data_IF_433433525359
#
_entry.id   IF_433433525359
#
_cell.length_a   1.000
_cell.length_b   1.000
_cell.length_c   1.000
_cell.angle_alpha   90.00
_cell.angle_beta   90.00
_cell.angle_gamma   90.00
#
_symmetry.space_group_name_H-M   'P 1'
#
loop_
_entity.id
_entity.type
_entity.pdbx_description
1 polymer ?
#
# COMPACT_ATOMS: atom_id res chain seq x y z
N UNK A 1 -25.41 9.93 11.72
CA UNK A 1 -26.23 8.95 10.24
C UNK A 1 -25.55 7.73 9.48
N UNK A 2 -26.62 6.92 9.64
CA UNK A 2 -25.82 5.14 9.19
C UNK A 2 -25.81 5.25 7.77
N UNK A 3 -24.64 4.88 7.18
CA UNK A 3 -24.71 5.05 5.69
C UNK A 3 -24.73 3.26 5.78
N UNK A 4 -25.93 3.22 5.29
CA UNK A 4 -26.81 1.67 4.66
C UNK A 4 -26.22 1.09 3.20
N UNK A 5 -26.26 2.31 2.40
CA UNK A 5 -26.81 2.32 0.94
C UNK A 5 -25.04 1.55 0.73
N UNK A 6 -24.46 0.22 0.13
CA UNK A 6 -23.50 -0.16 -0.19
C UNK A 6 -23.50 -0.85 -1.44
N UNK A 7 -22.10 -0.59 -2.15
CA UNK A 7 -22.41 -1.33 -3.18
C UNK A 7 -21.05 -2.27 -3.46
N UNK A 8 -21.53 -4.13 -3.41
CA UNK A 8 -20.63 -5.35 -2.98
C UNK A 8 -19.80 -5.13 -4.61
N UNK A 9 -18.45 -5.68 -4.72
CA UNK A 9 -17.97 -6.51 -5.95
C UNK A 9 -17.10 -7.66 -5.05
N UNK A 10 -17.56 -8.56 -6.14
CA UNK A 10 -16.43 -9.81 -5.88
C UNK A 10 -14.87 -9.62 -6.20
N UNK A 11 -14.00 -10.75 -6.05
CA UNK A 11 -12.81 -10.04 -6.91
C UNK A 11 -13.02 -10.26 -8.31
N UNK A 12 -13.72 -11.01 -9.04
CA UNK A 12 -13.70 -11.30 -10.85
C UNK A 12 -14.41 -9.66 -10.85
N UNK A 13 -15.50 -9.46 -10.82
CA UNK A 13 -16.29 -7.63 -10.65
C UNK A 13 -14.90 -6.65 -10.31
N UNK A 14 -14.45 -6.64 -9.38
CA UNK A 14 -13.70 -6.19 -9.06
C UNK A 14 -12.55 -5.86 -10.46
N UNK A 15 -11.46 -6.46 -10.51
CA UNK A 15 -10.84 -6.64 -11.91
C UNK A 15 -11.22 -6.16 -12.95
N UNK A 16 -12.77 -6.83 -13.36
CA UNK A 16 -12.93 -6.31 -14.25
C UNK A 16 -13.45 -4.65 -14.76
N UNK A 17 -13.51 -4.04 -13.63
CA UNK A 17 -13.95 -2.48 -13.81
C UNK A 17 -12.84 -1.49 -12.86
N UNK A 18 -11.30 -2.17 -13.12
CA UNK A 18 -10.38 -0.87 -13.04
C UNK A 18 -11.19 0.24 -12.54
N UNK A 19 -10.38 0.74 -11.33
CA UNK A 19 -11.21 2.22 -10.86
C UNK A 19 -12.01 2.55 -10.67
N UNK A 20 -13.40 1.53 -10.79
CA UNK A 20 -14.96 1.96 -10.20
C UNK A 20 -14.81 2.89 -9.13
N UNK A 21 -15.56 4.07 -9.12
CA UNK A 21 -15.57 4.70 -8.09
C UNK A 21 -17.15 5.22 -8.00
N UNK A 22 -17.43 4.86 -6.67
CA UNK A 22 -18.37 5.31 -6.13
C UNK A 22 -18.87 6.38 -5.47
N UNK A 23 -20.35 7.10 -6.09
CA UNK A 23 -20.74 8.64 -5.10
C UNK A 23 -21.65 8.51 -5.28
N UNK A 24 -22.16 8.76 -4.05
CA UNK A 24 -23.26 8.96 -3.25
C UNK A 24 -23.77 10.15 -3.96
N UNK A 25 -25.66 10.06 -4.67
CA UNK A 25 -25.98 11.31 -5.32
C UNK A 25 -26.71 11.84 -4.48
N UNK A 26 -26.90 13.28 -4.57
CA UNK A 26 -28.14 14.01 -3.93
C UNK A 26 -29.50 13.28 -3.40
N UNK A 27 -29.71 13.36 -2.50
CA UNK A 27 -31.01 12.85 -1.65
C UNK A 27 -32.37 13.39 -1.93
N UNK A 28 -32.60 13.20 -2.81
CA UNK A 28 -33.97 14.25 -3.11
C UNK A 28 -35.44 13.37 -3.29
N UNK A 29 -35.94 13.32 -2.27
CA UNK A 29 -37.85 12.95 -1.69
C UNK A 29 -37.52 10.65 -1.64
N UNK A 30 -35.97 10.86 -0.85
CA UNK A 30 -35.84 9.33 -0.26
C UNK A 30 -35.34 9.18 1.14
N UNK A 31 -35.29 8.58 1.98
CA UNK A 31 -34.16 8.46 3.06
C UNK A 31 -33.44 6.96 2.38
N UNK A 32 -32.81 6.89 1.41
CA UNK A 32 -31.99 6.53 0.69
C UNK A 32 -31.15 7.28 -0.32
N UNK A 33 -29.76 6.96 -0.38
CA UNK A 33 -29.10 8.08 -1.45
C UNK A 33 -29.03 7.08 -2.51
N UNK A 34 -29.01 7.21 -3.87
CA UNK A 34 -28.55 6.58 -5.16
C UNK A 34 -27.06 6.55 -5.18
N UNK A 35 -26.67 4.97 -5.27
CA UNK A 35 -25.04 5.08 -5.56
C UNK A 35 -24.62 5.17 -7.00
N UNK A 36 -23.82 5.99 -7.47
CA UNK A 36 -23.69 5.69 -8.39
C UNK A 36 -22.44 5.35 -9.10
N UNK A 37 -22.22 4.05 -9.55
CA UNK A 37 -21.18 3.36 -10.04
C UNK A 37 -20.34 3.90 -10.81
N UNK A 38 -19.23 4.31 -11.31
CA UNK A 38 -18.56 4.95 -12.40
C UNK A 38 -17.37 4.25 -12.69
N UNK A 39 -17.22 2.85 -13.32
CA UNK A 39 -16.35 2.55 -14.16
C UNK A 39 -15.15 3.33 -15.24
N UNK A 40 -14.56 3.72 -14.86
CA UNK A 40 -13.52 4.66 -16.08
C UNK A 40 -12.01 3.60 -15.92
N UNK A 41 -11.54 3.13 -16.92
CA UNK A 41 -10.25 2.61 -17.61
C UNK A 41 -9.40 3.55 -16.98
N UNK A 42 -8.89 3.35 -15.97
CA UNK A 42 -8.17 4.22 -15.46
C UNK A 42 -6.78 3.69 -15.40
N UNK A 43 -5.71 4.11 -16.41
CA UNK A 43 -4.79 3.92 -16.43
C UNK A 43 -4.11 4.68 -15.01
N UNK A 44 -3.69 3.90 -13.90
CA UNK A 44 -3.27 4.57 -13.12
C UNK A 44 -1.50 4.45 -12.99
N UNK A 45 -1.30 5.80 -13.24
CA UNK A 45 -0.09 5.48 -12.91
C UNK A 45 0.89 5.52 -12.16
N UNK A 46 1.65 4.89 -11.99
CA UNK A 46 2.53 4.23 -10.67
C UNK A 46 2.91 5.82 -10.05
N UNK A 47 1.79 6.22 -8.71
CA UNK A 47 2.15 7.38 -7.83
C UNK A 47 3.57 7.64 -7.23
N UNK A 48 4.68 7.70 -7.85
CA UNK A 48 6.04 7.54 -6.74
C UNK A 48 6.25 6.94 -5.25
N UNK A 49 7.07 6.03 -5.27
CA UNK A 49 7.08 5.72 -4.15
C UNK A 49 7.03 6.02 -2.77
N UNK A 50 5.83 6.34 -2.07
CA UNK A 50 6.07 7.53 -0.26
C UNK A 50 7.05 5.93 0.11
N UNK A 51 7.72 6.70 0.85
CA UNK A 51 8.44 6.00 1.69
C UNK A 51 7.71 5.78 3.04
N UNK A 52 7.62 4.24 3.37
CA UNK A 52 7.10 3.32 4.08
C UNK A 52 7.64 2.92 4.97
N UNK A 53 7.25 2.31 6.39
CA UNK A 53 8.09 1.79 7.27
C UNK A 53 6.93 0.25 6.69
N UNK A 54 8.14 -0.83 7.24
CA UNK A 54 7.58 -2.03 6.74
C UNK A 54 7.68 -2.62 8.40
N UNK A 55 6.61 -3.50 8.70
CA UNK A 55 6.47 -4.01 10.14
C UNK A 55 7.63 -5.08 10.30
N UNK A 56 7.81 -6.29 9.08
CA UNK A 56 9.20 -6.68 9.08
C UNK A 56 10.28 -6.76 9.39
N UNK A 57 10.73 -5.09 9.25
CA UNK A 57 11.89 -4.22 10.14
C UNK A 57 11.59 -5.01 11.54
N UNK A 58 10.97 -5.28 12.40
CA UNK A 58 10.65 -4.81 13.51
C UNK A 58 11.57 -6.32 14.52
N UNK A 59 11.34 -7.49 13.64
CA UNK A 59 11.71 -8.81 13.93
C UNK A 59 13.33 -8.85 13.80
N UNK A 60 14.09 -7.69 12.97
CA UNK A 60 15.77 -8.09 12.98
C UNK A 60 16.16 -7.56 13.90
N UNK A 61 17.23 -8.00 14.43
CA UNK A 61 17.62 -7.26 15.78
C UNK A 61 18.60 -5.90 15.36
N UNK A 62 19.02 -6.14 13.55
CA UNK A 62 19.90 -5.16 12.97
C UNK A 62 19.42 -3.51 12.55
N UNK A 63 17.84 -3.90 12.62
CA UNK A 63 16.97 -3.02 12.48
C UNK A 63 17.52 -1.72 13.95
N UNK A 64 17.50 -2.12 14.69
CA UNK A 64 17.60 -1.07 16.11
C UNK A 64 18.72 -0.29 15.62
N UNK A 65 19.89 -1.05 15.58
CA UNK A 65 21.02 -0.09 15.47
C UNK A 65 21.09 0.59 14.41
N UNK A 66 21.01 0.51 13.01
CA UNK A 66 19.82 1.32 11.98
C UNK A 66 19.32 2.67 12.81
N UNK A 67 18.52 2.31 13.26
CA UNK A 67 17.44 3.32 13.84
C UNK A 67 18.61 4.29 15.05
N UNK A 68 19.53 3.72 15.79
CA UNK A 68 19.90 4.52 16.41
C UNK A 68 21.03 5.30 15.96
N UNK A 69 21.79 4.76 15.07
CA UNK A 69 22.85 5.65 14.18
C UNK A 69 22.48 6.86 13.53
N UNK A 70 21.40 6.24 12.97
CA UNK A 70 20.62 7.57 12.09
C UNK A 70 19.88 8.69 12.72
N UNK A 71 19.44 8.25 14.13
CA UNK A 71 18.66 9.08 14.91
C UNK A 71 19.49 10.23 15.55
N UNK A 72 21.02 9.76 15.98
CA UNK A 72 21.62 10.30 16.42
C UNK A 72 22.30 11.26 15.88
N UNK A 73 22.65 11.38 14.77
CA UNK A 73 23.16 12.74 13.38
C UNK A 73 22.43 13.69 13.54
N UNK A 74 22.90 14.80 13.96
CA UNK A 74 22.26 15.98 13.72
C UNK A 74 21.38 16.79 12.59
N UNK A 75 20.44 17.52 12.88
CA UNK A 75 19.74 17.95 11.78
C UNK A 75 19.63 18.92 12.35
N UNK A 76 18.92 20.47 11.23
CA UNK A 76 19.00 21.63 11.52
C UNK A 76 17.52 21.95 10.80
N UNK A 77 16.90 23.31 11.38
CA UNK A 77 16.18 23.86 11.44
C UNK A 77 14.89 23.83 12.78
N UNK A 78 13.67 24.34 12.14
CA UNK A 78 12.62 24.40 13.19
C UNK A 78 12.34 23.26 14.11
N UNK A 79 12.17 22.84 15.35
CA UNK A 79 11.67 21.96 15.36
C UNK A 79 10.83 20.66 14.60
N UNK A 80 9.67 20.72 14.08
CA UNK A 80 9.00 20.13 13.03
C UNK A 80 10.01 19.68 11.97
N UNK A 81 11.29 20.50 11.67
CA UNK A 81 11.57 20.29 10.23
C UNK A 81 12.79 19.58 10.85
N UNK A 82 13.52 19.61 12.05
CA UNK A 82 14.56 18.18 12.38
C UNK A 82 14.19 17.32 12.35
N UNK A 83 12.76 17.27 13.49
CA UNK A 83 12.14 15.77 13.26
C UNK A 83 11.90 15.07 11.85
N UNK A 84 10.76 16.03 11.22
CA UNK A 84 11.12 15.62 9.56
C UNK A 84 12.32 14.80 9.08
N UNK A 85 13.18 15.49 9.20
CA UNK A 85 14.34 15.05 8.34
C UNK A 85 15.40 13.81 9.24
N UNK A 86 15.09 13.96 10.55
CA UNK A 86 15.66 12.30 11.69
C UNK A 86 14.67 11.59 10.64
N UNK A 87 12.92 11.64 10.51
CA UNK A 87 12.41 10.46 9.95
C UNK A 87 12.72 10.32 8.78
N UNK A 88 13.51 10.83 7.60
CA UNK A 88 13.39 10.61 6.59
C UNK A 88 14.62 9.84 6.11
N UNK A 89 15.29 10.23 7.24
CA UNK A 89 16.57 9.78 7.22
C UNK A 89 16.94 8.35 7.26
N UNK A 90 16.57 8.27 8.51
CA UNK A 90 15.91 6.56 9.41
C UNK A 90 15.30 5.50 8.38
N UNK A 91 14.15 6.34 7.51
CA UNK A 91 13.10 6.09 7.09
C UNK A 91 14.15 5.06 5.72
N UNK A 92 15.03 6.12 4.83
CA UNK A 92 15.45 5.79 3.92
C UNK A 92 17.12 5.26 4.13
N UNK A 93 17.87 4.88 5.49
CA UNK A 93 18.63 3.55 5.80
C UNK A 93 17.81 2.84 5.97
N UNK A 94 16.67 2.63 6.38
CA UNK A 94 15.54 1.17 6.84
C UNK A 94 15.37 0.62 5.43
N UNK A 95 15.19 1.30 4.65
CA UNK A 95 14.73 0.72 3.25
C UNK A 95 15.56 0.37 2.60
N UNK A 96 17.04 0.78 2.43
CA UNK A 96 17.97 0.48 1.90
C UNK A 96 18.50 -0.70 2.56
N UNK A 97 18.95 -0.92 3.74
CA UNK A 97 19.33 -1.97 4.46
C UNK A 97 18.42 -3.37 4.07
N UNK A 98 17.22 -3.22 4.15
CA UNK A 98 16.34 -4.07 3.80
C UNK A 98 16.18 -4.37 2.57
N UNK A 99 16.04 -3.70 1.53
CA UNK A 99 16.86 -4.07 0.27
C UNK A 99 18.16 -5.36 0.11
N UNK A 100 19.19 -4.46 0.90
CA UNK A 100 20.44 -5.32 1.07
C UNK A 100 20.09 -6.38 1.83
N UNK A 101 19.47 -6.47 2.92
CA UNK A 101 19.51 -8.02 3.57
C UNK A 101 18.68 -8.73 3.08
N UNK A 102 17.43 -8.59 2.54
CA UNK A 102 16.25 -9.54 1.88
C UNK A 102 16.13 -9.79 0.92
N UNK A 103 16.68 -8.47 -0.17
CA UNK A 103 16.27 -8.75 -1.60
C UNK A 103 15.00 -8.79 -2.13
N UNK A 104 14.07 -8.79 -3.23
CA UNK A 104 13.34 -9.62 -3.42
C UNK A 104 12.60 -10.60 -2.84
N UNK A 105 11.75 -9.91 -1.78
CA UNK A 105 11.23 -11.53 -0.79
C UNK A 105 10.10 -12.65 -1.89
N UNK A 106 9.77 -12.06 -2.66
CA UNK A 106 8.65 -12.87 -3.58
C UNK A 106 9.69 -13.58 -4.20
N UNK A 107 10.66 -12.98 -4.70
CA UNK A 107 11.27 -13.87 -5.81
C UNK A 107 11.94 -14.71 -5.31
N UNK A 108 12.71 -14.70 -3.47
CA UNK A 108 13.01 -15.65 -2.88
C UNK A 108 12.26 -17.10 -3.03
N UNK A 109 11.03 -16.31 -2.34
CA UNK A 109 9.86 -17.15 -1.82
C UNK A 109 10.09 -18.55 -3.34
N UNK A 110 9.89 -17.41 -4.46
CA UNK A 110 9.48 -18.79 -5.14
C UNK A 110 10.83 -19.54 -5.71
N UNK A 111 12.01 -19.15 -5.89
CA UNK A 111 13.42 -20.10 -5.93
C UNK A 111 13.18 -20.99 -4.62
N UNK A 112 13.27 -20.90 -3.58
CA UNK A 112 13.14 -21.47 -2.37
C UNK A 112 11.84 -22.75 -2.98
N UNK A 113 10.98 -22.47 -3.28
CA UNK A 113 9.52 -23.43 -3.43
C UNK A 113 10.31 -24.27 -4.54
N UNK A 114 10.91 -23.57 -5.92
CA UNK A 114 11.26 -24.32 -6.72
C UNK A 114 12.30 -25.26 -6.73
N UNK A 115 13.54 -25.31 -5.90
CA UNK A 115 14.55 -26.09 -5.17
C UNK A 115 14.39 -26.89 -3.99
N UNK A 116 12.78 -26.80 -3.52
CA UNK A 116 12.29 -27.84 -2.69
C UNK A 116 11.65 -28.23 -3.51
N UNK A 117 10.82 -28.01 -4.72
CA UNK A 117 10.03 -29.13 -5.53
C UNK A 117 11.14 -30.12 -6.46
N UNK A 118 12.61 -29.63 -6.67
CA UNK A 118 13.00 -30.21 -7.39
C UNK A 118 13.69 -31.55 -6.62
N UNK A 119 13.92 -30.96 -5.61
CA UNK A 119 14.43 -32.22 -4.52
C UNK A 119 13.62 -33.32 -4.13
N UNK A 120 12.24 -32.78 -4.14
CA UNK A 120 11.02 -34.02 -4.07
C UNK A 120 10.46 -34.68 -5.03
N UNK A 121 11.16 -34.25 -6.72
CA UNK A 121 11.17 -34.60 -7.39
C UNK A 121 11.72 -35.68 -7.14
N UNK A 122 13.16 -35.46 -7.26
CA UNK A 122 14.43 -36.18 -7.32
C UNK A 122 14.05 -37.72 -6.22
N UNK A 123 13.84 -37.42 -5.21
CA UNK A 123 12.96 -37.97 -4.24
C UNK A 123 12.23 -39.38 -4.67
N UNK A 124 11.18 -38.68 -5.76
CA UNK A 124 10.21 -39.30 -6.01
C UNK A 124 10.62 -40.19 -7.33
N UNK A 125 11.64 -40.09 -7.99
CA UNK A 125 12.00 -40.86 -8.99
C UNK A 125 13.37 -41.68 -8.69
N UNK A 126 13.95 -41.60 -7.82
CA UNK A 126 15.26 -42.13 -7.87
C UNK A 126 15.31 -43.09 -6.57
N UNK A 127 16.57 -43.43 -5.71
CA UNK A 127 16.54 -43.98 -4.90
C UNK A 127 16.70 -43.93 -3.83
N UNK A 128 15.75 -42.88 -3.54
CA UNK A 128 15.46 -41.67 -2.45
C UNK A 128 16.28 -40.61 -2.35
N UNK A 129 16.90 -39.78 -1.43
CA UNK A 129 17.62 -38.63 -0.69
C UNK A 129 18.67 -39.60 0.07
N UNK A 130 20.18 -39.08 -0.09
CA UNK A 130 21.27 -39.08 0.54
C UNK A 130 20.54 -38.25 1.88
N UNK A 131 21.77 -38.67 2.95
CA UNK A 131 21.78 -37.65 4.28
C UNK A 131 21.82 -36.13 4.09
N UNK A 132 23.03 -35.93 2.90
CA UNK A 132 23.61 -34.77 2.71
C UNK A 132 21.91 -34.03 2.09
N UNK A 133 21.49 -34.01 0.77
CA UNK A 133 20.24 -33.73 0.36
C UNK A 133 19.04 -33.68 1.07
N UNK A 134 19.03 -34.55 1.98
CA UNK A 134 18.02 -34.20 3.11
C UNK A 134 17.85 -33.40 4.13
N UNK A 135 19.40 -33.00 4.55
CA UNK A 135 19.29 -32.09 5.43
C UNK A 135 19.62 -30.39 4.54
N UNK A 136 19.89 -30.53 3.37
CA UNK A 136 19.41 -29.73 2.34
C UNK A 136 17.97 -29.51 2.03
N UNK A 137 17.45 -30.19 2.13
CA UNK A 137 16.02 -30.22 2.27
C UNK A 137 14.84 -29.56 3.18
N UNK A 138 15.52 -29.96 4.34
CA UNK A 138 15.41 -29.08 5.91
C UNK A 138 15.78 -27.90 5.80
N UNK A 139 16.89 -27.80 5.39
CA UNK A 139 17.22 -25.97 5.54
C UNK A 139 16.17 -25.51 4.20
N UNK A 140 16.46 -25.67 3.29
CA UNK A 140 15.26 -25.32 2.21
C UNK A 140 13.76 -24.85 2.97
N UNK A 141 13.35 -25.82 3.35
CA UNK A 141 12.06 -25.64 3.85
C UNK A 141 12.07 -24.41 5.13
N UNK A 142 12.95 -24.38 5.85
CA UNK A 142 12.98 -23.61 7.01
C UNK A 142 13.43 -22.09 6.57
N UNK A 143 14.13 -22.27 5.88
CA UNK A 143 13.97 -21.12 4.81
C UNK A 143 13.20 -20.39 4.13
N UNK A 144 12.04 -21.30 3.71
CA UNK A 144 11.61 -20.93 3.00
C UNK A 144 9.63 -20.64 3.70
N UNK A 145 9.89 -21.22 5.12
CA UNK A 145 8.92 -20.71 6.16
C UNK A 145 9.21 -19.43 6.83
N UNK A 146 10.54 -19.22 6.94
CA UNK A 146 11.26 -17.97 7.54
C UNK A 146 10.50 -16.49 6.38
N UNK A 147 10.68 -17.11 5.49
CA UNK A 147 10.73 -15.74 4.39
C UNK A 147 8.80 -16.45 4.04
N UNK A 148 8.08 -17.03 4.01
CA UNK A 148 7.04 -17.18 4.36
C UNK A 148 6.23 -16.05 5.20
N UNK A 149 6.28 -16.49 6.30
CA UNK A 149 6.31 -15.19 7.75
C UNK A 149 6.90 -14.07 7.41
N UNK A 150 7.22 -13.94 6.68
CA UNK A 150 7.71 -12.15 6.77
C UNK A 150 6.96 -11.70 5.47
N UNK A 151 6.40 -12.66 4.47
CA UNK A 151 5.54 -12.21 3.57
C UNK A 151 4.43 -11.70 3.88
N UNK A 152 3.89 -12.94 4.98
CA UNK A 152 3.03 -12.63 5.84
C UNK A 152 2.50 -11.21 6.42
N UNK A 153 3.88 -11.22 7.67
CA UNK A 153 3.71 -9.43 7.91
C UNK A 153 3.88 -8.60 6.99
N UNK A 154 4.12 -8.76 5.78
CA UNK A 154 4.07 -7.82 4.84
C UNK A 154 2.92 -7.44 4.40
N UNK A 155 2.31 -8.35 4.33
CA UNK A 155 0.66 -8.10 3.44
C UNK A 155 -0.07 -7.97 4.95
N UNK A 156 -0.31 -8.78 5.86
CA UNK A 156 -0.70 -7.68 7.03
C UNK A 156 -0.96 -6.44 6.98
N UNK A 157 0.15 -5.60 7.18
CA UNK A 157 0.25 -4.59 7.13
C UNK A 157 -0.45 -3.73 6.13
N UNK A 158 -0.27 -4.22 4.75
CA UNK A 158 -1.26 -3.27 3.69
C UNK A 158 -2.45 -3.78 3.78
N UNK A 159 -3.15 -4.99 4.30
CA UNK A 159 -4.01 -5.12 4.41
C UNK A 159 -4.92 -4.07 5.46
N UNK A 160 -3.93 -3.84 6.44
CA UNK A 160 -4.75 -2.99 7.83
C UNK A 160 -5.14 -3.74 8.27
N UNK A 161 -5.70 -5.28 8.37
CA UNK A 161 -6.19 -6.46 9.20
C UNK A 161 -5.38 -6.57 11.00
N UNK A 162 -6.13 -5.80 11.96
CA UNK A 162 -5.18 -5.80 13.45
C UNK A 162 -5.42 -7.69 13.95
N UNK A 163 -6.90 -7.75 13.45
CA UNK A 163 -7.39 -9.29 14.29
C UNK A 163 -7.05 -10.03 13.74
N UNK A 164 -6.36 -10.41 12.76
CA UNK A 164 -5.97 -11.72 12.36
C UNK A 164 -4.69 -12.28 13.42
N UNK A 165 -4.91 -13.13 14.62
CA UNK A 165 -4.05 -13.72 15.17
C UNK A 165 -3.35 -14.99 13.93
N UNK A 166 -2.02 -15.16 14.38
CA UNK A 166 -1.07 -16.17 13.93
C UNK A 166 -1.34 -17.31 13.18
N UNK A 167 -2.00 -17.38 13.09
CA UNK A 167 -2.55 -19.06 12.48
C UNK A 167 -3.28 -19.14 11.25
N UNK A 168 -4.04 -18.28 10.35
CA UNK A 168 -4.47 -18.40 9.10
C UNK A 168 -3.53 -17.94 8.00
N UNK A 169 -2.66 -18.87 7.66
CA UNK A 169 -1.71 -18.54 6.43
C UNK A 169 -2.57 -18.58 5.51
N UNK A 170 -3.60 -17.63 5.14
CA UNK A 170 -4.18 -17.20 3.93
C UNK A 170 -3.96 -16.28 3.29
N UNK A 171 -2.82 -15.90 3.14
CA UNK A 171 -1.56 -14.98 1.94
C UNK A 171 -2.93 -14.81 1.04
N UNK A 172 -3.70 -15.88 0.39
CA UNK A 172 -4.38 -15.10 -1.25
C UNK A 172 -5.60 -14.39 -0.26
N UNK A 173 -5.96 -14.32 0.72
CA UNK A 173 -6.89 -13.67 1.49
C UNK A 173 -6.46 -12.16 1.08
N UNK A 174 -5.31 -12.05 2.21
CA UNK A 174 -4.58 -10.48 2.55
C UNK A 174 -4.34 -9.95 1.40
N UNK A 175 -3.55 -10.89 0.69
CA UNK A 175 -3.74 -10.48 -1.03
C UNK A 175 -3.96 -9.57 -1.89
N UNK A 176 -5.76 -10.25 -2.22
CA UNK A 176 -7.14 -9.78 -2.32
C UNK A 176 -7.33 -8.37 -1.80
N UNK A 177 -7.22 -8.62 -0.04
CA UNK A 177 -7.68 -7.22 0.77
C UNK A 177 -6.57 -6.27 0.36
N UNK A 178 -5.48 -6.57 0.62
CA UNK A 178 -4.53 -5.36 0.52
C UNK A 178 -4.73 -4.56 -1.15
N UNK A 179 -4.71 -5.80 -2.24
CA UNK A 179 -4.92 -5.17 -3.57
C UNK A 179 -6.33 -4.27 -3.94
N UNK A 180 -7.44 -4.55 -3.24
CA UNK A 180 -8.92 -3.52 -2.95
C UNK A 180 -8.78 -2.65 -2.08
N UNK A 181 -7.69 -2.78 -0.96
CA UNK A 181 -7.44 -1.12 0.13
C UNK A 181 -6.70 -0.28 -0.96
N UNK A 182 -5.29 -0.59 -1.87
CA UNK A 182 -4.94 -0.12 -2.79
C UNK A 182 -5.13 0.58 -3.91
N UNK A 183 -6.58 -0.15 -4.21
CA UNK A 183 -7.42 0.53 -5.46
C UNK A 183 -8.12 1.73 -4.99
N UNK A 184 -8.44 1.44 -3.62
CA UNK A 184 -9.67 2.57 -3.34
C UNK A 184 -8.91 3.36 -2.74
N UNK A 185 -7.61 3.59 -1.84
CA UNK A 185 -7.36 5.03 -1.49
C UNK A 185 -6.70 5.47 -2.64
N UNK A 186 -5.97 4.95 -4.02
CA UNK A 186 -5.76 5.85 -4.99
C UNK A 186 -7.42 6.25 -5.92
N UNK A 187 -8.60 6.05 -5.80
CA UNK A 187 -9.48 6.22 -6.19
C UNK A 187 -9.69 7.67 -5.50
N UNK A 188 -9.94 7.13 -4.30
CA UNK A 188 -9.79 8.62 -3.12
C UNK A 188 -9.04 9.98 -3.23
N UNK A 189 -7.54 9.12 -3.59
CA UNK A 189 -6.63 10.57 -4.06
C UNK A 189 -6.46 11.32 -5.25
N UNK A 190 -7.14 10.37 -6.54
CA UNK A 190 -7.39 10.88 -7.33
C UNK A 190 -8.69 11.97 -7.18
N UNK A 191 -10.17 11.95 -6.37
CA UNK A 191 -10.98 12.26 -6.73
C UNK A 191 -10.98 13.68 -5.71
N UNK A 192 -9.77 13.76 -4.55
CA UNK A 192 -9.80 14.58 -4.15
C UNK A 192 -8.40 15.45 -5.19
N UNK A 193 -7.80 14.89 -6.00
CA UNK A 193 -7.31 15.79 -6.94
C UNK A 193 -8.06 16.76 -7.78
N UNK A 194 -9.53 15.82 -8.17
CA UNK A 194 -10.25 16.21 -9.36
C UNK A 194 -10.87 17.31 -8.66
N UNK A 195 -11.40 17.40 -6.98
CA UNK A 195 -11.92 18.50 -6.49
C UNK A 195 -11.18 19.93 -6.57
N UNK A 196 -10.04 19.32 -5.88
CA UNK A 196 -8.66 20.95 -6.18
C UNK A 196 -8.83 21.71 -7.64
N UNK A 197 -8.62 20.08 -8.83
CA UNK A 197 -8.65 21.19 -9.80
C UNK A 197 -9.68 22.07 -10.10
N UNK A 198 -11.38 21.58 -10.03
CA UNK A 198 -12.57 22.31 -9.72
C UNK A 198 -12.43 23.63 -9.06
N UNK A 199 -11.97 23.44 -7.65
CA UNK A 199 -12.19 24.45 -6.84
C UNK A 199 -11.08 25.88 -7.97
N UNK A 200 -9.94 25.32 -7.85
CA UNK A 200 -8.47 26.20 -8.51
C UNK A 200 -9.40 26.70 -9.81
N UNK A 201 -9.96 26.20 -10.79
CA UNK A 201 -10.49 26.79 -11.93
C UNK A 201 -11.78 27.81 -11.33
N UNK A 202 -12.45 27.93 -10.31
CA UNK A 202 -13.31 28.56 -9.90
C UNK A 202 -12.90 30.21 -9.52
N UNK A 203 -11.80 29.65 -8.53
CA UNK A 203 -11.02 30.67 -7.83
C UNK A 203 -10.32 31.89 -9.53
N UNK A 204 -10.19 31.68 -10.23
CA UNK A 204 -9.54 32.13 -11.20
C UNK A 204 -10.35 32.56 -12.66
N UNK A 205 -11.65 32.85 -12.37
CA UNK A 205 -13.12 33.48 -13.01
C UNK A 205 -13.20 34.87 -12.47
N UNK A 206 -12.80 35.64 -11.41
CA UNK A 206 -13.57 36.66 -10.85
C UNK A 206 -12.15 37.81 -11.14
N UNK A 207 -11.92 38.46 -11.53
CA UNK A 207 -11.30 39.71 -12.13
C UNK A 207 -11.42 40.31 -13.53
N UNK A 208 -12.05 41.00 -13.64
CA UNK A 208 -12.08 41.82 -14.54
C UNK A 208 -13.73 42.20 -15.38
N UNK A 209 -14.22 43.36 -14.57
CA UNK A 209 -15.27 44.18 -14.89
C UNK A 209 -15.29 45.30 -14.27
N UNK A 210 -14.53 45.99 -14.85
CA UNK A 210 -14.39 47.40 -14.62
C UNK A 210 -15.16 48.43 -15.31
N UNK A 211 -16.36 48.66 -15.45
CA UNK A 211 -17.29 49.41 -15.76
C UNK A 211 -17.10 51.06 -15.05
N UNK A 212 -17.31 52.04 -15.69
CA UNK A 212 -16.80 53.17 -15.09
C UNK A 212 -17.97 54.16 -14.02
N UNK A 213 -17.08 54.93 -13.56
CA UNK A 213 -18.64 55.48 -12.40
C UNK A 213 -19.41 56.36 -12.73
N UNK A 214 -20.39 56.33 -12.61
CA UNK A 214 -21.18 57.70 -12.44
C UNK A 214 -21.24 58.61 -11.54
N UNK A 215 -21.39 60.30 -11.63
CA UNK A 215 -21.02 60.67 -11.11
C UNK A 215 -21.56 61.38 -9.63
N UNK A 216 -22.05 61.31 -8.35
CA UNK A 216 -22.57 61.61 -7.39
C UNK A 216 -22.89 63.07 -7.34
N UNK A 217 -23.90 63.64 -7.70
CA UNK A 217 -24.40 65.03 -7.13
C UNK A 217 -24.98 64.82 -6.04
N UNK A 218 -24.98 65.70 -5.30
CA UNK A 218 -25.98 66.12 -3.97
C UNK A 218 -24.91 67.29 -3.36
N UNK A 219 -25.97 68.54 -3.11
CA UNK A 219 -26.03 69.35 -2.55
C UNK A 219 -24.52 70.37 -2.22
#
# INVERSE_FOLDING_TARGET
MWVLDRVCFNSAGLSALPGSAVTHLTRIGSDHCPLLVQGRNLEFKPQGSILKFEDVWLDEEGSKEIVIREWQKPAHGSPPAILNHKFARTLRALKIWSREKFGDIHAKAKDLESRIAELQLRESIGTGLDDSELNCLLQLVADYNTTLSRLETWWLQRAKVKWAKCGDRNTAFFHKAATCRKRTNRSAAWLGKMVRKSQVKKGSTSHQNGGPPLPLCLN
#
